data_IF_601879212113
#
_entry.id   IF_601879212113
#
_cell.length_a   1.000
_cell.length_b   1.000
_cell.length_c   1.000
_cell.angle_alpha   90.00
_cell.angle_beta   90.00
_cell.angle_gamma   90.00
#
_symmetry.space_group_name_H-M   'P 1'
#
loop_
_entity.id
_entity.type
_entity.pdbx_description
1 polymer ?
#
# COMPACT_ATOMS: atom_id res chain seq x y z
N UNK A 1 12.01 -0.50 -23.73
CA UNK A 1 11.16 1.27 -23.92
C UNK A 1 9.72 0.88 -22.80
N UNK A 2 8.60 -0.12 -23.63
CA UNK A 2 7.51 -0.01 -22.67
C UNK A 2 7.25 -0.61 -21.09
N UNK A 3 8.12 -0.68 -20.99
CA UNK A 3 7.89 -0.87 -19.23
C UNK A 3 8.94 0.30 -18.73
N UNK A 4 9.45 0.97 -19.13
CA UNK A 4 10.12 2.26 -18.75
C UNK A 4 8.83 3.15 -18.87
N UNK A 5 7.83 3.53 -20.13
CA UNK A 5 6.85 4.29 -19.63
C UNK A 5 5.81 4.04 -19.42
N UNK A 6 5.31 2.61 -18.68
CA UNK A 6 4.57 2.06 -17.53
C UNK A 6 5.05 3.14 -16.55
N UNK A 7 6.69 2.81 -15.95
CA UNK A 7 6.63 3.07 -14.71
C UNK A 7 6.80 4.72 -14.89
N UNK A 8 7.14 5.77 -15.83
CA UNK A 8 7.09 6.52 -16.13
C UNK A 8 5.46 7.32 -15.53
N UNK A 9 4.35 6.93 -16.35
CA UNK A 9 2.91 6.97 -16.04
C UNK A 9 2.50 6.90 -14.53
N UNK A 10 2.73 5.75 -13.90
CA UNK A 10 2.58 5.20 -12.37
C UNK A 10 2.97 6.04 -11.55
N UNK A 11 4.55 6.55 -12.39
CA UNK A 11 5.09 7.54 -11.08
C UNK A 11 4.27 9.26 -11.66
N UNK A 12 3.97 9.71 -12.54
CA UNK A 12 3.51 10.76 -13.00
C UNK A 12 1.73 10.68 -11.94
N UNK A 13 1.25 9.24 -11.73
CA UNK A 13 -0.21 9.24 -11.06
C UNK A 13 -0.12 9.27 -9.94
N UNK A 14 1.04 8.78 -9.25
CA UNK A 14 1.43 8.69 -7.49
C UNK A 14 1.73 10.37 -7.48
N UNK A 15 2.22 11.14 -8.29
CA UNK A 15 2.68 12.22 -7.99
C UNK A 15 1.91 13.11 -8.16
N UNK A 16 0.92 13.26 -8.83
CA UNK A 16 -0.28 14.05 -9.22
C UNK A 16 -1.35 13.70 -7.68
N UNK A 17 -1.57 11.91 -7.55
CA UNK A 17 -2.53 12.23 -6.42
C UNK A 17 -2.17 13.20 -4.95
N UNK A 18 -0.49 12.73 -5.24
CA UNK A 18 -0.17 13.68 -3.77
C UNK A 18 -0.44 14.72 -4.09
N UNK A 19 0.04 15.78 -4.83
CA UNK A 19 -0.17 17.21 -5.55
C UNK A 19 -1.64 17.91 -5.13
N UNK A 20 -3.05 16.64 -5.56
CA UNK A 20 -3.95 17.05 -5.14
C UNK A 20 -4.45 16.81 -3.66
N UNK A 21 -4.17 16.51 -3.03
CA UNK A 21 -4.59 15.88 -1.67
C UNK A 21 -3.90 16.86 -0.44
N UNK A 22 -3.07 17.28 -0.97
CA UNK A 22 -1.82 18.23 -0.16
C UNK A 22 -2.46 19.66 -0.68
N UNK A 23 -2.99 19.91 -1.87
CA UNK A 23 -3.63 21.06 -1.98
C UNK A 23 -5.17 21.34 -1.16
N UNK A 24 -5.69 19.55 -0.60
CA UNK A 24 -7.17 19.90 -0.45
C UNK A 24 -6.73 19.63 1.20
N UNK A 25 -5.50 19.15 1.66
CA UNK A 25 -5.99 18.54 2.99
C UNK A 25 -4.89 19.11 4.04
N UNK A 26 -3.76 20.10 3.27
CA UNK A 26 -2.60 20.26 3.86
C UNK A 26 -1.23 19.85 3.96
N UNK A 27 -0.06 20.17 4.03
CA UNK A 27 0.91 19.24 4.14
C UNK A 27 1.05 18.16 5.48
N UNK A 28 0.31 18.35 5.95
CA UNK A 28 0.13 17.34 7.14
C UNK A 28 -0.32 16.07 6.15
N UNK A 29 -1.06 16.05 5.34
CA UNK A 29 -1.62 15.00 4.47
C UNK A 29 -0.42 14.07 4.11
N UNK A 30 0.31 14.74 4.10
CA UNK A 30 1.83 14.24 2.99
C UNK A 30 2.64 12.79 4.24
N UNK A 31 2.37 12.81 5.53
CA UNK A 31 2.39 11.89 6.62
C UNK A 31 1.29 10.43 6.33
N UNK A 32 0.04 10.55 5.57
CA UNK A 32 -0.82 9.46 5.64
C UNK A 32 -0.48 8.81 4.26
N UNK A 33 -0.50 9.67 3.24
CA UNK A 33 -0.01 9.52 2.20
C UNK A 33 1.58 8.31 2.01
N UNK A 34 2.57 8.64 2.89
CA UNK A 34 3.70 8.16 2.90
C UNK A 34 3.66 7.06 3.45
N UNK A 35 2.85 7.00 4.58
CA UNK A 35 2.49 5.30 5.08
C UNK A 35 1.51 4.56 4.79
N UNK A 36 0.36 4.97 3.70
CA UNK A 36 -0.27 4.12 2.78
C UNK A 36 0.71 3.78 1.78
N UNK A 37 1.63 4.55 1.04
CA UNK A 37 2.78 3.69 0.05
C UNK A 37 3.54 2.71 0.77
N UNK A 38 4.03 3.34 1.71
CA UNK A 38 5.21 2.19 2.84
C UNK A 38 5.25 1.27 2.49
N UNK A 39 3.38 1.33 3.49
CA UNK A 39 2.47 -0.22 3.97
C UNK A 39 2.61 -0.62 2.50
N UNK A 40 2.05 -0.16 1.53
CA UNK A 40 1.69 -1.12 0.07
C UNK A 40 3.34 -1.76 -0.54
N UNK A 41 4.45 -1.19 -0.31
CA UNK A 41 5.90 -1.57 -0.45
C UNK A 41 5.96 -2.32 0.23
N UNK A 42 5.80 -2.56 1.50
CA UNK A 42 5.88 -3.85 2.55
C UNK A 42 5.20 -5.27 2.31
N UNK A 43 3.97 -4.54 1.55
CA UNK A 43 2.93 -6.00 1.83
C UNK A 43 3.75 -6.22 -0.03
N UNK A 44 3.57 -5.51 -0.63
CA UNK A 44 3.85 -6.22 -2.28
C UNK A 44 5.41 -6.75 -1.92
N UNK A 45 6.66 -6.09 -1.75
CA UNK A 45 7.58 -6.62 -1.66
C UNK A 45 7.55 -8.14 0.05
N UNK A 46 7.01 -7.99 0.75
CA UNK A 46 6.82 -8.86 1.80
C UNK A 46 6.41 -10.70 1.25
N UNK A 47 5.40 -9.81 -0.18
CA UNK A 47 4.64 -10.93 -0.48
C UNK A 47 5.64 -11.78 -2.11
N UNK A 48 6.19 -10.96 -2.28
CA UNK A 48 7.39 -11.23 -3.44
C UNK A 48 8.60 -12.22 -2.83
N UNK A 49 8.84 -11.68 -1.98
CA UNK A 49 10.01 -12.50 -1.34
C UNK A 49 9.77 -13.87 -0.22
N UNK A 50 8.35 -13.74 -0.01
CA UNK A 50 8.08 -15.24 0.72
C UNK A 50 7.63 -15.93 -0.34
N UNK A 51 6.76 -15.63 -1.60
CA UNK A 51 6.39 -16.71 -2.27
C UNK A 51 7.40 -17.15 -3.53
N UNK A 52 8.73 -16.65 -3.49
CA UNK A 52 9.46 -17.17 -4.06
C UNK A 52 10.39 -18.03 -3.22
N UNK A 53 10.64 -17.73 -1.92
CA UNK A 53 11.09 -18.56 -0.42
C UNK A 53 10.11 -20.15 -0.56
N UNK A 54 9.31 -19.84 -1.13
CA UNK A 54 8.60 -21.28 -0.75
C UNK A 54 9.06 -22.09 -2.13
N UNK A 55 8.89 -23.49 -1.59
CA UNK A 55 9.01 -24.87 -3.08
C UNK A 55 8.13 -24.48 -3.84
N UNK A 56 8.86 -25.15 -4.92
CA UNK A 56 8.09 -24.93 -6.31
C UNK A 56 6.57 -25.59 -6.06
N UNK A 57 6.00 -26.08 -5.23
CA UNK A 57 4.99 -26.97 -5.21
C UNK A 57 4.06 -25.94 -5.83
N UNK A 58 2.77 -26.29 -6.54
CA UNK A 58 1.74 -25.37 -6.74
C UNK A 58 0.79 -25.50 -5.49
N UNK A 59 0.53 -26.41 -4.84
CA UNK A 59 -0.52 -26.91 -3.94
C UNK A 59 -0.04 -25.78 -2.96
N UNK A 60 1.25 -25.87 -2.43
CA UNK A 60 1.77 -25.26 -1.26
C UNK A 60 1.71 -23.70 -1.58
N UNK A 61 1.71 -22.91 -2.83
CA UNK A 61 1.43 -21.79 -3.43
C UNK A 61 0.57 -20.99 -3.16
N UNK A 62 -0.20 -21.88 -3.48
CA UNK A 62 -2.06 -21.53 -3.29
C UNK A 62 -2.35 -21.31 -2.19
N UNK A 63 -2.72 -22.17 -1.68
CA UNK A 63 -2.31 -22.03 0.36
C UNK A 63 -2.06 -20.50 0.63
N UNK A 64 -0.28 -20.63 0.37
CA UNK A 64 0.57 -19.61 0.52
C UNK A 64 -0.53 -18.22 0.33
N UNK A 65 -1.09 -17.96 -1.03
CA UNK A 65 -1.77 -16.91 -1.38
C UNK A 65 -3.11 -16.77 -0.92
N UNK A 66 -4.07 -17.91 -0.68
CA UNK A 66 -5.09 -17.57 0.38
C UNK A 66 -4.81 -16.31 1.65
N UNK A 67 -3.99 -17.38 2.06
CA UNK A 67 -3.89 -17.21 3.41
C UNK A 67 -3.11 -16.07 3.56
N UNK A 68 -2.25 -15.70 2.79
CA UNK A 68 -1.94 -14.18 2.43
C UNK A 68 -2.80 -13.03 1.84
N UNK A 69 -3.44 -13.02 1.44
CA UNK A 69 -5.15 -12.68 0.85
C UNK A 69 -5.89 -12.24 2.19
N UNK A 70 -5.91 -13.51 3.21
CA UNK A 70 -7.04 -13.09 4.29
C UNK A 70 -6.42 -12.45 4.97
N UNK A 71 -4.63 -12.47 5.76
CA UNK A 71 -4.26 -11.90 6.68
C UNK A 71 -4.34 -10.71 6.12
N UNK A 72 -3.66 -10.30 4.51
CA UNK A 72 -3.89 -8.63 3.95
C UNK A 72 -5.12 -8.02 4.45
N UNK A 73 -6.04 -8.74 3.77
CA UNK A 73 -7.36 -7.92 4.35
C UNK A 73 -7.15 -7.90 5.43
N UNK A 74 -7.58 -9.12 6.28
CA UNK A 74 -7.69 -8.61 8.64
C UNK A 74 -6.46 -7.56 8.65
N UNK A 75 -5.85 -7.29 8.07
CA UNK A 75 -4.38 -6.05 8.71
C UNK A 75 -4.98 -4.77 8.23
N UNK A 76 -5.25 -5.06 6.95
CA UNK A 76 -6.24 -3.77 6.67
C UNK A 76 -7.31 -3.10 7.28
N UNK A 77 -8.41 -4.38 7.26
CA UNK A 77 -9.54 -3.78 8.45
C UNK A 77 -9.42 -3.49 9.74
N UNK A 78 -8.89 -4.24 10.42
CA UNK A 78 -8.43 -4.05 11.98
C UNK A 78 -7.34 -3.30 12.14
N UNK A 79 -6.19 -2.95 11.41
CA UNK A 79 -5.31 -2.00 11.93
C UNK A 79 -5.02 -0.56 11.16
N UNK A 80 -4.88 -1.09 9.53
CA UNK A 80 -4.88 0.05 8.34
C UNK A 80 -6.02 1.26 8.83
N UNK A 81 -7.67 0.85 8.72
CA UNK A 81 -8.62 1.47 8.35
C UNK A 81 -8.88 2.14 9.88
N UNK A 82 -8.51 1.83 10.88
CA UNK A 82 -8.50 2.54 12.50
C UNK A 82 -7.42 3.86 12.35
N UNK A 83 -6.42 2.88 11.71
CA UNK A 83 -4.91 4.07 12.30
C UNK A 83 -5.06 5.20 11.47
N UNK A 84 -5.96 5.28 9.71
CA UNK A 84 -6.15 6.19 8.93
C UNK A 84 -7.14 7.20 9.48
N UNK A 85 -8.23 6.40 10.24
CA UNK A 85 -9.00 7.16 10.80
C UNK A 85 -8.72 8.11 11.53
N UNK A 86 -7.70 7.71 12.50
CA UNK A 86 -7.03 8.39 13.64
C UNK A 86 -5.93 9.68 13.73
N UNK A 87 -5.66 9.40 12.25
CA UNK A 87 -4.84 10.45 11.52
C UNK A 87 -5.69 11.23 11.07
N UNK A 88 -6.66 10.67 10.12
CA UNK A 88 -8.11 11.72 9.46
C UNK A 88 -8.56 12.90 10.83
N UNK A 89 -8.67 12.38 12.12
CA UNK A 89 -9.17 13.26 12.71
C UNK A 89 -8.65 14.04 13.39
N UNK A 90 -7.06 13.76 13.60
CA UNK A 90 -6.00 15.06 13.81
C UNK A 90 -5.60 15.97 12.90
N UNK A 91 -6.27 15.24 11.59
CA UNK A 91 -6.15 16.41 10.36
C UNK A 91 -7.32 17.59 10.68
N UNK A 92 -8.28 16.92 10.62
CA UNK A 92 -9.75 17.79 10.60
C UNK A 92 -9.69 18.22 11.83
N UNK A 93 -9.25 18.33 12.81
CA UNK A 93 -9.32 19.32 14.48
C UNK A 93 -8.80 20.28 14.77
N UNK A 94 -8.02 20.71 13.28
CA UNK A 94 -6.94 22.06 12.78
C UNK A 94 -7.15 22.78 11.94
#
# INVERSE_FOLDING_TARGET
MIINLIYLLLFGFVFYWFYKNIKKNGPIWIVKGLFQIGILVLFIGGFFKLFFTLPPNLYIKIIFLITYIWCTIGINVNFMIPFIGLIDQNIVKK
#
